data_IF_670994044686
#
_entry.id   IF_670994044686
#
_cell.length_a   1.000
_cell.length_b   1.000
_cell.length_c   1.000
_cell.angle_alpha   90.00
_cell.angle_beta   90.00
_cell.angle_gamma   90.00
#
_symmetry.space_group_name_H-M   'P 1'
#
loop_
_entity.id
_entity.type
_entity.pdbx_description
1 polymer ?
#
# COMPACT_ATOMS: atom_id res chain seq x y z
N UNK A 1 -3.62 -19.66 -8.34
CA UNK A 1 -3.53 -18.02 -7.32
C UNK A 1 -2.08 -17.53 -7.86
N UNK A 2 -1.21 -18.13 -6.62
CA UNK A 2 -0.06 -18.10 -6.54
C UNK A 2 0.51 -17.90 -7.85
N UNK A 3 0.48 -18.97 -8.83
CA UNK A 3 1.48 -18.52 -9.98
C UNK A 3 0.86 -17.49 -11.13
N UNK A 4 -0.13 -17.10 -10.78
CA UNK A 4 -0.63 -15.87 -11.65
C UNK A 4 0.11 -14.38 -11.01
N UNK A 5 0.04 -14.42 -9.40
CA UNK A 5 0.77 -13.25 -8.87
C UNK A 5 2.59 -13.33 -9.56
N UNK A 6 3.06 -14.65 -9.90
CA UNK A 6 4.41 -14.89 -10.20
C UNK A 6 4.55 -14.16 -11.63
N UNK A 7 3.45 -14.07 -12.08
CA UNK A 7 3.26 -13.53 -13.75
C UNK A 7 2.87 -12.38 -14.08
N UNK A 8 2.17 -11.69 -13.29
CA UNK A 8 1.83 -10.40 -13.49
C UNK A 8 2.82 -9.66 -13.45
N UNK A 9 2.52 -8.52 -14.68
CA UNK A 9 3.26 -7.48 -15.33
C UNK A 9 2.33 -6.04 -14.75
N UNK A 10 1.15 -6.18 -13.80
CA UNK A 10 0.29 -4.94 -13.68
C UNK A 10 0.77 -4.44 -12.25
N UNK A 11 1.27 -5.28 -11.70
CA UNK A 11 1.58 -5.04 -10.30
C UNK A 11 3.00 -3.50 -9.95
N UNK A 12 2.21 -2.56 -9.27
CA UNK A 12 2.86 -1.61 -8.95
C UNK A 12 3.09 -1.65 -7.35
N UNK A 13 4.14 -1.16 -6.67
CA UNK A 13 4.54 -1.08 -5.33
C UNK A 13 3.59 -0.89 -4.36
N UNK A 14 2.44 0.49 -5.31
CA UNK A 14 1.23 1.06 -4.69
C UNK A 14 0.45 0.06 -4.69
N UNK A 15 -0.13 -0.63 -5.45
CA UNK A 15 -0.92 -1.72 -5.49
C UNK A 15 -0.57 -2.29 -4.67
N UNK A 16 0.71 -3.16 -4.10
CA UNK A 16 0.78 -4.27 -3.52
C UNK A 16 0.67 -3.39 -2.07
N UNK A 17 1.06 -2.22 -1.52
CA UNK A 17 0.68 -2.10 -0.40
C UNK A 17 -0.67 -1.63 -0.11
N UNK A 18 -1.42 -1.22 -0.89
CA UNK A 18 -2.89 -0.70 -0.89
C UNK A 18 -3.85 -2.22 -0.62
N UNK A 19 -3.70 -3.42 -1.58
CA UNK A 19 -4.87 -4.19 -1.59
C UNK A 19 -4.01 -4.98 -0.12
N UNK A 20 -3.03 -5.00 0.46
CA UNK A 20 -3.02 -5.99 1.54
C UNK A 20 -2.48 -7.34 0.33
N UNK A 21 -2.19 -7.59 -0.99
CA UNK A 21 -1.86 -9.24 -0.98
C UNK A 21 0.07 -9.24 -0.75
N UNK A 22 0.73 -8.09 -0.31
CA UNK A 22 1.34 -8.74 0.18
C UNK A 22 1.77 -9.20 1.58
N UNK A 23 1.14 -8.75 2.53
CA UNK A 23 0.65 -9.12 4.25
C UNK A 23 0.36 -10.77 4.03
N UNK A 24 -0.53 -11.13 3.04
CA UNK A 24 -1.13 -12.66 2.70
C UNK A 24 0.49 -13.99 2.00
N UNK A 25 0.96 -13.09 1.02
CA UNK A 25 2.00 -13.69 0.36
C UNK A 25 2.85 -13.73 1.79
N UNK A 26 3.41 -12.50 2.71
CA UNK A 26 4.50 -12.31 3.44
C UNK A 26 4.18 -13.42 4.84
N UNK A 27 2.74 -13.55 5.08
CA UNK A 27 2.06 -14.59 6.10
C UNK A 27 2.58 -15.53 6.04
N UNK A 28 2.19 -16.21 4.70
CA UNK A 28 2.80 -17.64 4.34
C UNK A 28 4.22 -18.08 4.21
N UNK A 29 4.83 -16.99 3.87
CA UNK A 29 6.62 -17.06 3.77
C UNK A 29 7.24 -17.17 5.07
N UNK A 30 6.36 -16.67 5.99
CA UNK A 30 6.64 -17.16 7.31
C UNK A 30 6.34 -18.27 8.17
N UNK A 31 5.49 -18.87 7.59
CA UNK A 31 5.14 -20.20 7.88
C UNK A 31 6.26 -21.07 8.29
N UNK A 32 6.80 -21.84 9.36
CA UNK A 32 8.17 -22.81 9.71
C UNK A 32 7.80 -23.63 9.16
N UNK A 33 6.28 -24.19 8.64
CA UNK A 33 6.14 -25.71 8.29
C UNK A 33 5.26 -25.60 7.24
N UNK A 34 5.54 -26.30 6.21
CA UNK A 34 4.08 -26.65 4.75
C UNK A 34 3.13 -27.08 5.44
N UNK A 35 1.97 -26.34 5.60
CA UNK A 35 0.43 -27.01 5.84
C UNK A 35 0.15 -28.16 5.32
N UNK A 36 -0.14 -29.09 5.94
CA UNK A 36 -0.61 -30.79 5.40
C UNK A 36 -1.17 -30.80 4.26
N UNK A 37 -1.55 -29.93 3.53
CA UNK A 37 -2.20 -30.10 2.39
C UNK A 37 -1.55 -29.51 1.33
N UNK A 38 -0.39 -28.57 1.41
CA UNK A 38 0.15 -28.13 0.63
C UNK A 38 1.54 -27.92 0.04
N UNK A 39 1.56 -28.45 -1.38
CA UNK A 39 2.79 -28.64 -1.96
C UNK A 39 3.99 -28.26 -1.39
N UNK A 40 5.13 -29.16 -1.18
CA UNK A 40 6.48 -29.02 -1.15
C UNK A 40 7.28 -28.45 -1.74
N UNK A 41 6.52 -27.57 -3.04
CA UNK A 41 6.83 -26.53 -3.97
C UNK A 41 6.43 -24.69 -3.73
N UNK A 42 5.31 -25.15 -2.70
CA UNK A 42 4.73 -23.62 -2.04
C UNK A 42 5.41 -22.77 -1.27
N UNK A 43 6.43 -22.89 -0.57
CA UNK A 43 7.33 -22.53 0.71
C UNK A 43 8.23 -21.78 -0.24
N UNK A 44 9.36 -22.56 -0.98
CA UNK A 44 10.35 -22.03 -1.61
C UNK A 44 9.33 -20.96 -2.70
N UNK A 45 8.90 -21.36 -3.36
CA UNK A 45 7.99 -20.26 -4.58
C UNK A 45 7.44 -18.60 -3.71
N UNK A 46 6.77 -18.81 -2.50
CA UNK A 46 6.18 -17.64 -1.72
C UNK A 46 7.25 -16.63 -1.24
N UNK A 47 8.62 -17.62 -0.62
CA UNK A 47 10.01 -16.67 -0.36
C UNK A 47 10.31 -16.10 -1.51
N UNK A 48 10.39 -16.43 -2.26
CA UNK A 48 10.87 -16.05 -3.89
C UNK A 48 10.18 -14.90 -4.10
N UNK A 49 8.65 -15.09 -4.27
CA UNK A 49 8.17 -13.91 -4.54
C UNK A 49 8.06 -12.52 -3.43
N UNK A 50 8.34 -13.02 -2.24
CA UNK A 50 8.30 -12.41 -1.03
C UNK A 50 9.87 -11.27 -1.11
N UNK A 51 10.97 -12.22 -2.04
CA UNK A 51 11.94 -11.10 -1.99
C UNK A 51 11.97 -10.53 -3.37
N UNK A 52 11.07 -11.24 -4.47
CA UNK A 52 11.20 -10.23 -5.56
C UNK A 52 10.59 -8.93 -5.24
N UNK A 53 9.33 -8.68 -4.64
CA UNK A 53 8.48 -7.99 -4.65
C UNK A 53 9.55 -6.82 -3.04
N UNK A 54 10.46 -7.41 -2.73
CA UNK A 54 10.93 -6.48 -1.63
C UNK A 54 12.45 -6.06 -2.36
N UNK A 55 12.87 -6.44 -3.39
CA UNK A 55 14.49 -6.26 -3.83
C UNK A 55 14.00 -4.44 -4.28
N UNK A 56 15.80 -3.90 -3.76
CA UNK A 56 15.16 -2.68 -4.49
C UNK A 56 16.09 -2.06 -5.76
N UNK A 57 14.80 -2.15 -6.25
CA UNK A 57 14.46 -1.28 -7.34
C UNK A 57 13.32 -0.84 -6.87
N UNK A 58 12.80 -0.80 -6.09
CA UNK A 58 10.92 -0.97 -4.95
C UNK A 58 10.50 0.23 -4.05
N UNK A 59 11.39 1.19 -4.10
CA UNK A 59 11.60 2.80 -3.38
C UNK A 59 11.48 3.47 -4.65
N UNK A 60 10.20 3.78 -4.82
CA UNK A 60 9.75 5.22 -5.35
C UNK A 60 9.66 6.22 -4.00
N UNK A 61 10.63 7.12 -4.42
CA UNK A 61 10.50 7.94 -3.32
C UNK A 61 9.08 8.52 -3.20
N UNK A 62 8.78 9.17 -2.11
CA UNK A 62 6.74 9.24 -2.58
C UNK A 62 6.91 10.68 -3.01
N UNK A 63 8.08 11.77 -3.34
CA UNK A 63 8.06 12.57 -3.91
C UNK A 63 8.79 13.46 -4.85
N UNK A 64 9.64 12.26 -5.59
CA UNK A 64 9.96 12.33 -6.84
C UNK A 64 9.32 11.63 -7.89
N UNK A 65 8.26 11.22 -8.00
CA UNK A 65 7.20 11.44 -8.99
C UNK A 65 6.06 10.63 -8.50
N UNK A 66 5.06 11.46 -8.59
CA UNK A 66 3.35 11.67 -7.75
C UNK A 66 3.16 10.05 -8.38
N UNK A 67 2.80 9.17 -7.27
CA UNK A 67 2.44 7.70 -7.67
C UNK A 67 3.33 6.95 -8.54
N UNK A 68 4.47 7.01 -8.06
CA UNK A 68 5.18 6.04 -9.32
C UNK A 68 4.79 4.68 -9.89
N UNK A 69 4.15 4.46 -10.78
CA UNK A 69 3.58 3.57 -12.00
C UNK A 69 3.83 1.99 -12.43
N UNK A 70 5.57 2.57 -11.67
CA UNK A 70 6.38 1.80 -13.08
C UNK A 70 6.18 -0.13 -12.48
N UNK A 71 5.56 -0.98 -14.02
CA UNK A 71 5.14 -2.02 -13.40
C UNK A 71 6.36 -2.57 -12.60
N UNK A 72 6.60 -3.81 -11.71
CA UNK A 72 7.48 -4.83 -11.53
C UNK A 72 7.10 -5.67 -12.41
N UNK A 73 8.53 -5.87 -12.82
CA UNK A 73 8.72 -6.90 -13.76
C UNK A 73 8.11 -8.23 -13.79
N UNK A 74 7.70 -9.36 -14.13
CA UNK A 74 6.74 -10.64 -13.25
C UNK A 74 8.12 -11.15 -12.81
N UNK A 75 7.91 -12.05 -11.80
CA UNK A 75 9.10 -13.32 -11.28
C UNK A 75 9.31 -13.97 -12.69
N UNK A 76 8.65 -14.42 -13.00
CA UNK A 76 8.18 -15.70 -13.90
C UNK A 76 7.59 -14.84 -15.81
N UNK A 77 8.77 -14.78 -16.90
CA UNK A 77 8.27 -14.31 -17.85
C UNK A 77 6.80 -15.01 -18.58
N UNK A 78 6.80 -16.06 -18.53
CA UNK A 78 5.59 -17.04 -18.86
C UNK A 78 4.41 -16.19 -18.67
N UNK A 79 3.29 -16.09 -19.45
CA UNK A 79 2.50 -15.69 -19.64
C UNK A 79 1.30 -16.83 -18.62
N UNK A 80 0.66 -16.57 -18.07
CA UNK A 80 -0.10 -17.73 -17.10
C UNK A 80 -1.28 -17.04 -16.64
N UNK A 81 -3.10 -17.13 -17.50
CA UNK A 81 -4.19 -16.64 -17.06
C UNK A 81 -4.85 -17.96 -16.34
N UNK A 82 -5.15 -17.05 -15.07
CA UNK A 82 -5.83 -17.83 -14.04
C UNK A 82 -7.52 -17.99 -14.42
N UNK A 83 -7.77 -19.18 -14.87
CA UNK A 83 -8.85 -19.45 -14.76
C UNK A 83 -10.16 -19.33 -13.44
N UNK A 84 -10.93 -18.51 -13.62
CA UNK A 84 -11.77 -18.45 -12.84
C UNK A 84 -13.10 -18.63 -13.00
N UNK A 85 -14.20 -19.06 -11.88
CA UNK A 85 -15.49 -19.55 -12.39
C UNK A 85 -16.19 -17.99 -12.51
N UNK A 86 -17.32 -18.04 -13.36
CA UNK A 86 -17.86 -17.10 -13.27
C UNK A 86 -18.36 -16.05 -12.11
N UNK A 87 -18.49 -16.72 -10.81
CA UNK A 87 -18.83 -16.28 -9.52
C UNK A 87 -17.97 -15.72 -9.04
N UNK A 88 -16.60 -16.47 -9.03
CA UNK A 88 -15.16 -15.72 -8.56
C UNK A 88 -14.97 -14.89 -9.13
N UNK A 89 -15.05 -14.55 -10.27
CA UNK A 89 -14.82 -13.38 -11.21
C UNK A 89 -15.82 -12.07 -10.82
N UNK A 90 -16.73 -12.56 -11.15
CA UNK A 90 -18.08 -11.49 -10.90
C UNK A 90 -17.47 -10.80 -8.79
N UNK A 91 -17.14 -11.59 -8.41
CA UNK A 91 -16.66 -10.87 -7.06
C UNK A 91 -15.27 -10.60 -6.91
N UNK A 92 -14.46 -10.74 -7.64
CA UNK A 92 -12.91 -10.24 -7.77
C UNK A 92 -13.48 -8.81 -8.39
N UNK A 93 -14.24 -8.90 -9.58
CA UNK A 93 -14.39 -7.39 -10.33
C UNK A 93 -15.43 -6.70 -9.38
N UNK A 94 -16.39 -6.65 -8.49
CA UNK A 94 -16.83 -5.80 -7.84
C UNK A 94 -16.15 -6.08 -6.24
N UNK A 95 -15.08 -6.18 -5.78
CA UNK A 95 -13.74 -5.82 -4.85
C UNK A 95 -12.80 -5.36 -5.38
N UNK A 96 -12.58 -5.51 -6.92
CA UNK A 96 -11.64 -3.98 -7.63
C UNK A 96 -12.48 -2.90 -7.63
N UNK A 97 -13.80 -2.94 -8.08
CA UNK A 97 -14.63 -1.64 -8.41
C UNK A 97 -14.64 -0.74 -6.67
N UNK A 98 -14.98 -1.60 -5.65
CA UNK A 98 -15.07 -0.91 -4.91
C UNK A 98 -13.56 -0.77 -4.35
N UNK A 99 -12.23 -1.19 -4.53
CA UNK A 99 -11.04 -0.99 -3.53
C UNK A 99 -10.61 0.12 -4.54
N UNK A 100 -11.19 0.64 -6.01
CA UNK A 100 -10.62 1.76 -6.91
C UNK A 100 -11.69 3.01 -6.98
N UNK A 101 -12.71 2.79 -6.39
CA UNK A 101 -13.88 3.62 -6.19
C UNK A 101 -13.72 4.48 -4.84
N UNK A 102 -13.28 3.70 -3.53
CA UNK A 102 -12.41 3.79 -2.28
C UNK A 102 -11.24 4.76 -2.40
N UNK A 103 -10.52 4.39 -3.12
CA UNK A 103 -9.21 5.07 -3.71
C UNK A 103 -9.08 6.79 -4.31
N UNK A 104 -10.02 6.39 -5.49
CA UNK A 104 -10.11 7.43 -6.43
C UNK A 104 -11.02 8.82 -5.10
N UNK A 105 -11.95 8.48 -4.58
CA UNK A 105 -12.04 9.18 -3.42
C UNK A 105 -11.38 9.75 -2.13
N UNK A 106 -10.63 8.91 -1.83
CA UNK A 106 -9.39 9.58 -1.09
C UNK A 106 -8.73 10.44 -1.70
N UNK A 107 -7.93 9.78 -2.72
CA UNK A 107 -7.24 11.00 -3.28
C UNK A 107 -7.79 11.90 -3.82
N UNK A 108 -9.16 12.30 -4.25
CA UNK A 108 -10.00 13.58 -4.55
C UNK A 108 -10.04 14.15 -3.06
N UNK A 109 -9.94 13.89 -2.36
CA UNK A 109 -10.19 14.49 -0.48
C UNK A 109 -8.81 14.75 -0.20
N UNK A 110 -7.53 14.04 -0.19
CA UNK A 110 -6.53 14.44 -0.13
C UNK A 110 -5.76 15.48 -0.73
N UNK A 111 -5.85 15.56 -2.14
CA UNK A 111 -6.59 16.81 -2.99
C UNK A 111 -6.37 17.84 -2.57
N UNK A 112 -7.11 18.37 -1.89
CA UNK A 112 -7.88 19.66 -1.32
C UNK A 112 -7.74 19.60 0.45
N UNK A 113 -7.62 18.41 0.90
CA UNK A 113 -7.24 18.53 2.49
C UNK A 113 -5.75 17.71 2.64
N UNK A 114 -4.49 18.12 1.95
CA UNK A 114 -3.08 17.41 2.05
C UNK A 114 -3.11 16.93 3.52
N UNK A 115 -2.66 15.82 4.17
CA UNK A 115 -2.85 15.22 5.32
C UNK A 115 -1.28 16.30 5.84
N UNK A 116 -1.03 16.38 7.10
CA UNK A 116 0.21 17.05 7.66
C UNK A 116 1.25 15.33 7.91
N UNK A 117 2.35 15.85 7.51
CA UNK A 117 3.17 15.13 7.74
C UNK A 117 3.70 14.42 9.35
N UNK A 118 3.66 12.76 9.21
CA UNK A 118 3.61 12.49 10.61
C UNK A 118 5.29 12.29 11.47
N UNK A 119 6.00 12.98 10.31
CA UNK A 119 7.79 12.78 11.02
C UNK A 119 8.15 13.52 9.88
N UNK A 120 9.60 13.84 10.08
CA UNK A 120 10.38 14.19 8.76
C UNK A 120 11.70 13.64 8.94
N UNK A 121 12.43 13.04 8.13
CA UNK A 121 14.09 12.57 7.79
C UNK A 121 14.47 13.42 7.15
N UNK A 122 15.94 13.66 8.18
CA UNK A 122 16.98 14.07 7.12
C UNK A 122 17.30 13.31 6.00
N UNK A 123 17.38 13.94 4.69
CA UNK A 123 18.38 13.98 3.39
C UNK A 123 19.30 14.75 2.99
N UNK A 124 20.20 13.96 2.52
CA UNK A 124 20.57 15.40 1.37
C UNK A 124 20.66 14.98 0.08
N UNK A 125 21.02 15.95 -0.65
CA UNK A 125 21.15 16.62 -2.13
C UNK A 125 21.24 14.98 -2.95
N UNK A 126 22.32 14.04 -2.62
CA UNK A 126 22.65 12.85 -3.22
C UNK A 126 21.46 11.76 -3.09
N UNK A 127 20.49 11.83 -2.21
CA UNK A 127 19.62 11.08 -1.54
C UNK A 127 18.08 11.18 -2.44
N UNK A 128 17.69 12.59 -3.31
CA UNK A 128 17.00 12.87 -4.21
C UNK A 128 17.22 13.13 -5.25
N UNK A 129 16.57 12.40 -6.19
CA UNK A 129 16.85 12.35 -7.37
C UNK A 129 16.21 13.59 -8.39
N UNK A 130 15.72 14.47 -7.99
CA UNK A 130 14.59 15.88 -8.25
C UNK A 130 15.47 17.02 -7.69
N UNK A 131 15.73 17.80 -8.89
CA UNK A 131 16.40 19.32 -8.52
C UNK A 131 15.02 19.75 -8.06
N UNK A 132 13.96 19.75 -8.88
CA UNK A 132 12.53 20.51 -8.47
C UNK A 132 11.83 20.09 -6.65
N UNK A 133 12.22 18.54 -6.70
CA UNK A 133 11.88 18.24 -5.06
C UNK A 133 12.96 18.63 -4.26
N UNK A 134 14.06 18.51 -4.58
CA UNK A 134 15.26 19.42 -3.72
C UNK A 134 14.50 20.68 -3.28
N UNK A 135 14.30 21.17 -4.36
CA UNK A 135 14.06 22.88 -4.12
C UNK A 135 12.91 23.00 -3.05
N UNK A 136 11.97 22.07 -3.39
CA UNK A 136 10.45 22.13 -2.84
C UNK A 136 10.40 21.85 -1.27
N UNK A 137 11.67 21.29 -0.47
CA UNK A 137 11.97 20.41 0.80
C UNK A 137 12.19 22.01 1.78
N UNK A 138 11.78 21.74 2.75
CA UNK A 138 12.14 22.72 3.62
C UNK A 138 13.22 22.68 4.44
N UNK A 139 14.08 23.88 4.40
CA UNK A 139 15.06 23.69 5.14
C UNK A 139 15.24 23.37 6.60
N UNK A 140 16.49 22.43 7.16
CA UNK A 140 16.49 22.28 8.80
C UNK A 140 16.76 23.27 9.15
N UNK A 141 16.04 23.49 10.18
CA UNK A 141 16.37 24.71 11.48
C UNK A 141 17.76 24.73 11.88
N UNK A 142 17.82 25.87 11.82
CA UNK A 142 19.51 26.14 12.63
C UNK A 142 19.87 25.34 13.85
N UNK A 143 18.80 25.37 15.05
CA UNK A 143 18.52 24.78 16.20
C UNK A 143 19.37 23.10 15.99
N UNK A 144 18.60 22.35 15.25
CA UNK A 144 18.67 21.16 14.73
C UNK A 144 19.91 20.49 14.07
N UNK A 145 20.87 21.63 13.80
CA UNK A 145 22.17 21.21 12.99
C UNK A 145 22.83 20.58 13.78
N UNK A 146 22.90 19.00 13.98
CA UNK A 146 23.85 17.80 14.40
C UNK A 146 24.93 17.51 13.69
N UNK A 147 25.14 18.13 12.67
CA UNK A 147 26.45 17.63 11.54
C UNK A 147 27.07 18.92 11.40
N UNK A 148 28.19 19.14 11.04
CA UNK A 148 28.97 20.43 10.15
C UNK A 148 28.74 20.85 9.47
N UNK A 149 28.80 22.48 9.36
CA UNK A 149 27.86 22.96 8.38
C UNK A 149 27.92 22.98 7.03
N UNK A 150 28.63 22.24 6.83
CA UNK A 150 28.92 21.41 5.33
C UNK A 150 28.42 21.04 4.56
N UNK A 151 27.16 20.41 4.94
CA UNK A 151 26.37 19.35 4.25
C UNK A 151 24.53 20.39 4.07
N UNK A 152 24.37 20.68 3.35
CA UNK A 152 23.10 21.16 2.36
C UNK A 152 22.02 19.85 3.00
N UNK A 153 21.51 19.55 4.41
CA UNK A 153 20.57 18.65 4.80
C UNK A 153 19.06 19.55 4.82
N UNK A 154 18.55 18.81 4.25
CA UNK A 154 16.81 19.50 4.13
C UNK A 154 16.03 18.22 4.81
N UNK A 155 14.87 18.55 4.94
CA UNK A 155 13.82 17.56 5.73
C UNK A 155 12.63 17.31 5.06
N UNK A 156 12.53 15.70 4.80
CA UNK A 156 11.65 15.22 3.76
C UNK A 156 10.60 14.77 4.68
N UNK A 157 9.52 14.95 4.44
CA UNK A 157 8.11 14.89 4.84
C UNK A 157 8.22 13.65 4.85
N UNK A 158 7.77 12.89 6.13
CA UNK A 158 7.02 11.32 5.83
C UNK A 158 5.60 11.64 6.01
N UNK A 159 5.33 11.08 5.11
CA UNK A 159 3.30 11.40 5.38
C UNK A 159 2.92 9.65 5.49
N UNK A 160 1.70 9.58 6.33
CA UNK A 160 1.21 8.29 6.54
C UNK A 160 0.68 7.56 5.45
N UNK A 161 0.83 6.22 5.17
CA UNK A 161 -0.25 5.52 4.13
C UNK A 161 -1.47 5.96 3.96
N UNK A 162 -1.72 6.11 2.71
CA UNK A 162 -3.07 6.89 2.07
C UNK A 162 -4.30 5.87 2.60
N UNK A 163 -4.42 4.35 2.88
CA UNK A 163 -4.94 3.92 2.96
C UNK A 163 -5.13 4.07 4.72
N UNK A 164 -4.30 4.17 5.36
CA UNK A 164 -4.24 4.79 7.36
C UNK A 164 -4.57 6.46 7.28
N UNK A 165 -5.29 7.19 6.41
CA UNK A 165 -5.64 8.08 6.11
C UNK A 165 -7.20 8.37 6.64
N UNK A 166 -7.46 9.09 7.60
CA UNK A 166 -9.09 9.06 7.73
C UNK A 166 -9.41 9.95 7.17
N UNK A 167 -10.74 9.63 5.66
CA UNK A 167 -11.11 10.34 5.03
C UNK A 167 -12.89 10.50 5.68
N UNK A 168 -13.88 11.13 5.56
CA UNK A 168 -14.94 11.56 5.51
C UNK A 168 -15.59 10.12 4.74
N UNK A 169 -16.86 9.63 5.02
CA UNK A 169 -17.17 8.44 4.26
C UNK A 169 -18.55 8.73 3.14
N UNK A 170 -18.65 10.31 3.27
CA UNK A 170 -19.56 10.48 2.60
C UNK A 170 -19.29 11.86 1.44
N UNK A 171 -17.75 12.03 1.69
CA UNK A 171 -17.24 12.67 0.76
C UNK A 171 -17.31 11.80 -0.89
N UNK A 172 -17.54 12.82 -1.81
CA UNK A 172 -17.98 12.96 -2.92
C UNK A 172 -16.70 14.21 -3.33
N UNK A 173 -16.55 14.01 -4.73
CA UNK A 173 -15.53 15.15 -5.26
C UNK A 173 -16.30 16.16 -5.93
N UNK A 174 -16.91 17.25 -5.59
CA UNK A 174 -17.31 17.75 -6.46
C UNK A 174 -17.44 18.15 -7.37
N UNK A 175 -15.81 18.13 -8.36
CA UNK A 175 -15.64 18.17 -9.89
C UNK A 175 -15.90 17.00 -10.55
N UNK A 176 -15.79 16.02 -9.50
CA UNK A 176 -16.47 14.95 -10.43
C UNK A 176 -17.85 14.04 -10.57
N UNK A 177 -18.52 13.61 -11.23
CA UNK A 177 -19.34 13.12 -11.39
C UNK A 177 -19.86 11.65 -11.58
N UNK A 178 -18.80 11.17 -10.15
CA UNK A 178 -18.49 9.67 -9.61
C UNK A 178 -20.16 9.30 -9.50
N UNK A 179 -20.99 8.87 -10.20
CA UNK A 179 -22.27 7.67 -10.18
C UNK A 179 -21.62 6.92 -8.79
N UNK A 180 -22.26 7.24 -7.81
CA UNK A 180 -22.73 6.00 -6.96
C UNK A 180 -23.56 5.01 -7.39
N UNK A 181 -23.12 3.59 -7.30
CA UNK A 181 -23.45 2.59 -7.52
C UNK A 181 -24.59 2.51 -8.79
N UNK A 182 -24.49 1.87 -9.69
CA UNK A 182 -25.53 1.59 -10.75
C UNK A 182 -27.11 1.01 -10.68
N UNK A 183 -26.92 0.66 -9.30
CA UNK A 183 -28.36 -0.36 -8.51
C UNK A 183 -27.92 -0.17 -6.73
N UNK A 184 -28.79 -0.54 -5.92
CA UNK A 184 -29.24 -0.76 -4.31
C UNK A 184 -28.61 -1.70 -4.17
N UNK A 185 -28.97 -2.79 -4.97
CA UNK A 185 -28.01 -3.70 -4.19
C UNK A 185 -26.68 -4.26 -4.45
N UNK A 186 -26.21 -3.16 -5.51
CA UNK A 186 -24.73 -3.05 -5.67
C UNK A 186 -24.37 -2.75 -4.28
N UNK A 187 -25.13 -1.33 -3.98
CA UNK A 187 -24.70 -0.33 -2.61
C UNK A 187 -24.76 -0.63 -1.40
N UNK A 188 -25.55 -1.85 -1.24
CA UNK A 188 -25.58 -2.95 0.18
C UNK A 188 -24.61 -3.76 0.63
N UNK A 189 -24.02 -4.31 -0.95
CA UNK A 189 -23.02 -5.35 -1.33
C UNK A 189 -21.86 -4.93 -0.98
N UNK A 190 -21.83 -3.25 -1.69
CA UNK A 190 -20.76 -2.55 -1.03
C UNK A 190 -20.33 -2.32 0.21
N UNK A 191 -21.67 -2.15 0.97
CA UNK A 191 -21.73 -1.57 2.48
C UNK A 191 -21.12 -2.85 3.38
N UNK A 192 -21.64 -3.71 3.03
CA UNK A 192 -21.26 -5.06 3.75
C UNK A 192 -19.59 -5.36 3.36
N UNK A 193 -19.29 -5.44 2.11
CA UNK A 193 -17.81 -5.58 2.09
C UNK A 193 -16.94 -4.67 2.56
N UNK A 194 -17.22 -3.87 2.69
CA UNK A 194 -16.77 -2.19 3.32
C UNK A 194 -16.41 -2.54 4.67
N UNK A 195 -17.56 -2.45 5.30
CA UNK A 195 -18.03 -2.88 6.69
C UNK A 195 -16.64 -4.68 7.32
N UNK A 196 -16.77 -5.21 6.34
CA UNK A 196 -15.33 -6.15 6.37
C UNK A 196 -14.36 -5.65 6.79
N UNK A 197 -13.78 -5.36 5.63
CA UNK A 197 -12.76 -4.87 5.50
C UNK A 197 -12.33 -4.03 6.46
N UNK A 198 -12.61 -3.12 6.97
CA UNK A 198 -12.73 -2.23 8.36
C UNK A 198 -12.54 -2.76 9.85
N UNK A 199 -13.41 -3.97 10.00
CA UNK A 199 -13.33 -4.92 10.97
C UNK A 199 -12.17 -6.01 10.80
N UNK A 200 -11.76 -5.99 9.89
CA UNK A 200 -10.58 -7.07 9.71
C UNK A 200 -9.30 -6.02 10.24
N UNK A 201 -9.32 -4.05 9.44
CA UNK A 201 -8.18 -3.66 10.36
C UNK A 201 -8.08 -3.25 11.52
N UNK A 202 -9.42 -3.36 11.63
CA UNK A 202 -10.13 -2.74 13.51
C UNK A 202 -9.29 -3.82 13.90
N UNK A 203 -9.81 -5.53 14.02
CA UNK A 203 -9.30 -6.23 14.92
C UNK A 203 -7.78 -6.62 14.68
N UNK A 204 -6.55 -6.12 13.56
CA UNK A 204 -5.84 -6.19 13.32
C UNK A 204 -4.45 -5.16 14.52
N UNK A 205 -5.53 -3.87 14.06
CA UNK A 205 -4.96 -3.15 15.05
C UNK A 205 -5.00 -3.14 16.22
N UNK A 206 -6.16 -3.63 16.77
CA UNK A 206 -6.55 -4.12 18.12
C UNK A 206 -5.52 -4.88 18.33
N UNK A 207 -5.24 -6.00 18.10
CA UNK A 207 -4.02 -7.01 17.90
C UNK A 207 -2.56 -6.66 18.06
N UNK A 208 -2.19 -5.79 17.28
CA UNK A 208 -0.68 -5.34 17.34
C UNK A 208 -0.77 -4.49 18.36
N UNK A 209 -1.73 -3.54 19.10
CA UNK A 209 -1.55 -2.56 19.96
C UNK A 209 -1.99 -3.18 21.04
N UNK A 210 -2.17 -4.90 21.70
CA UNK A 210 -2.37 -5.46 22.92
C UNK A 210 -0.43 -6.29 22.49
N UNK A 211 -0.56 -6.74 21.50
CA UNK A 211 1.16 -7.02 21.79
C UNK A 211 2.54 -5.71 21.98
N UNK A 212 2.26 -4.67 21.51
CA UNK A 212 2.78 -3.60 21.59
C UNK A 212 2.87 -2.61 23.39
N UNK A 213 1.45 -3.37 24.01
CA UNK A 213 1.37 -2.44 25.39
C UNK A 213 1.80 -3.35 26.49
N UNK A 214 1.66 -4.90 26.04
CA UNK A 214 2.30 -6.26 26.95
C UNK A 214 3.82 -5.68 26.95
N UNK A 215 4.23 -5.40 25.38
CA UNK A 215 6.00 -5.19 25.85
C UNK A 215 6.27 -3.94 26.57
N UNK A 216 5.36 -2.89 27.16
CA UNK A 216 5.94 -1.78 27.74
C UNK A 216 5.19 -1.89 29.10
N UNK A 217 4.91 -3.27 29.65
CA UNK A 217 4.58 -3.85 30.70
C UNK A 217 5.62 -4.95 31.30
N UNK A 218 6.79 -4.97 31.00
CA UNK A 218 7.35 -6.00 31.84
C UNK A 218 8.68 -5.58 32.27
N UNK A 219 8.36 -5.08 33.22
CA UNK A 219 9.81 -4.63 33.97
C UNK A 219 9.10 -5.29 35.47
#
# INVERSE_FOLDING_TARGET
MLRSLETRRDLTPLVLSETSIADTIFGIARLRYTPPNETSKLQPRVTALRNHWRSPGAKATPLTTGYATSHKLPLIPEDYELSLTFKQAAEAELHYRLWRTNRDRKVSYLKRYPPEPVRAREVTRREIASDAVWEALPWMPDEMHKAPQDRQVKLEPLYQPMDSQAVPLDWVNPDDSLQAFATPSEERRWEDIRRRIYDRKDKQARHFNRLMGDRKGGV
#
